data_IF_073845535882
#
_entry.id   IF_073845535882
#
_cell.length_a   1.000
_cell.length_b   1.000
_cell.length_c   1.000
_cell.angle_alpha   90.00
_cell.angle_beta   90.00
_cell.angle_gamma   90.00
#
_symmetry.space_group_name_H-M   'P 1'
#
loop_
_entity.id
_entity.type
_entity.pdbx_description
1 polymer ?
#
# COMPACT_ATOMS: atom_id res chain seq x y z
N UNK A 1 6.83 15.56 24.99
CA UNK A 1 5.89 14.68 23.99
C UNK A 1 6.37 14.97 22.80
N UNK A 2 6.36 13.86 21.65
CA UNK A 2 7.21 14.69 19.81
C UNK A 2 5.50 14.80 19.35
N UNK A 3 5.70 16.07 18.92
CA UNK A 3 4.30 15.96 17.96
C UNK A 3 5.15 15.88 16.49
N UNK A 4 3.77 14.87 16.06
CA UNK A 4 4.26 14.82 14.57
C UNK A 4 2.90 14.87 13.26
N UNK A 5 3.80 15.61 12.22
CA UNK A 5 2.60 15.88 11.19
C UNK A 5 2.49 14.65 10.21
N UNK A 6 1.45 13.67 10.11
CA UNK A 6 1.64 12.68 9.33
C UNK A 6 0.58 13.80 7.30
N UNK A 7 1.32 13.76 6.56
CA UNK A 7 0.81 14.64 5.18
C UNK A 7 0.68 13.54 4.10
N UNK A 8 -0.46 13.43 3.44
CA UNK A 8 -0.46 12.35 2.66
C UNK A 8 -1.90 12.28 1.82
N UNK A 9 -1.83 13.00 0.57
CA UNK A 9 -2.71 12.98 -0.33
C UNK A 9 -3.53 12.20 -0.65
N UNK A 10 -4.91 11.91 -0.73
CA UNK A 10 -5.51 10.19 -0.20
C UNK A 10 -5.41 9.60 0.72
N UNK A 11 -4.96 10.32 2.00
CA UNK A 11 -4.38 9.36 3.13
C UNK A 11 -5.43 8.50 4.01
N UNK A 12 -6.47 8.29 3.65
CA UNK A 12 -7.20 7.59 4.17
C UNK A 12 -8.04 6.59 3.14
N UNK A 13 -7.18 6.12 2.09
CA UNK A 13 -7.41 5.43 1.01
C UNK A 13 -6.95 4.06 2.04
N UNK A 14 -7.51 3.46 0.97
CA UNK A 14 -7.22 1.61 1.29
C UNK A 14 -5.78 1.28 -0.09
N UNK A 15 -5.26 2.17 0.44
CA UNK A 15 -3.83 1.72 -0.94
C UNK A 15 -2.78 1.22 0.19
N UNK A 16 -1.78 0.59 -0.44
CA UNK A 16 -0.37 0.11 0.27
C UNK A 16 0.28 1.01 0.94
N UNK A 17 0.81 2.71 0.37
CA UNK A 17 1.36 3.13 0.99
C UNK A 17 0.75 3.99 1.83
N UNK A 18 -0.85 4.58 1.52
CA UNK A 18 -1.73 5.13 2.49
C UNK A 18 -1.67 4.30 3.70
N UNK A 19 -2.34 2.92 3.66
CA UNK A 19 -2.11 1.91 4.49
C UNK A 19 -0.82 1.60 5.77
N UNK A 20 0.40 1.97 5.32
CA UNK A 20 1.58 1.66 5.60
C UNK A 20 1.77 3.19 6.65
N UNK A 21 1.69 4.51 5.80
CA UNK A 21 1.39 5.70 6.50
C UNK A 21 0.17 5.61 7.87
N UNK A 22 -0.86 4.75 7.80
CA UNK A 22 -2.02 4.27 8.73
C UNK A 22 -1.43 3.77 9.83
N UNK A 23 -1.10 2.45 9.59
CA UNK A 23 -0.02 2.13 10.59
C UNK A 23 0.44 2.54 11.44
N UNK A 24 1.88 3.39 10.87
CA UNK A 24 2.48 3.65 11.52
C UNK A 24 2.20 4.65 12.24
N UNK A 25 0.90 5.29 12.04
CA UNK A 25 0.82 6.58 12.89
C UNK A 25 -0.53 6.02 13.89
N UNK A 26 -0.80 5.02 13.37
CA UNK A 26 -1.68 3.64 14.70
C UNK A 26 -0.96 3.50 15.78
N UNK A 27 -0.11 2.92 15.53
CA UNK A 27 1.36 2.70 16.19
C UNK A 27 2.16 2.96 16.97
N UNK A 28 2.57 4.35 17.18
CA UNK A 28 3.38 5.20 17.55
C UNK A 28 3.16 5.33 19.14
N UNK A 29 3.50 5.13 20.36
CA UNK A 29 3.10 5.44 21.73
C UNK A 29 2.83 6.48 21.83
N UNK A 30 1.27 6.18 22.48
CA UNK A 30 0.75 7.77 22.62
C UNK A 30 1.24 8.65 23.68
N UNK A 31 2.12 7.77 24.60
CA UNK A 31 2.77 8.77 26.38
C UNK A 31 3.60 9.45 25.20
N UNK A 32 4.27 8.69 24.73
CA UNK A 32 5.18 9.58 23.80
C UNK A 32 5.15 10.55 22.68
N UNK A 33 4.54 10.44 21.69
CA UNK A 33 3.95 10.94 20.52
C UNK A 33 2.56 11.14 20.63
N UNK A 34 2.27 12.55 19.87
CA UNK A 34 1.10 13.43 19.47
C UNK A 34 0.97 13.47 18.36
N UNK A 35 -0.03 12.46 17.73
CA UNK A 35 -0.19 12.75 16.12
C UNK A 35 -1.46 13.43 15.30
N UNK A 36 -0.90 13.67 14.73
CA UNK A 36 -1.83 14.75 13.77
C UNK A 36 -1.46 13.96 11.97
N UNK A 37 -2.53 13.59 11.27
CA UNK A 37 -3.15 13.05 10.35
C UNK A 37 -3.41 14.01 9.42
N UNK A 38 -3.18 14.61 8.30
CA UNK A 38 -3.48 15.62 7.24
C UNK A 38 -3.91 14.77 6.38
N UNK A 39 -4.92 14.94 5.83
CA UNK A 39 -5.38 14.11 4.73
C UNK A 39 -6.56 14.87 3.69
N UNK A 40 -6.70 14.57 2.37
CA UNK A 40 -7.91 14.58 1.26
C UNK A 40 -8.08 13.55 0.49
N UNK A 41 -9.49 13.93 0.11
CA UNK A 41 -10.00 12.99 -1.19
C UNK A 41 -9.33 13.27 -2.48
N UNK A 42 -8.98 11.74 -2.91
CA UNK A 42 -8.07 12.02 -4.70
C UNK A 42 -9.07 12.29 -5.48
N UNK A 43 -10.24 11.62 -5.12
CA UNK A 43 -11.25 11.16 -6.34
C UNK A 43 -12.14 12.62 -7.54
N UNK A 44 -12.11 13.78 -6.50
CA UNK A 44 -11.67 14.97 -7.26
C UNK A 44 -10.86 15.10 -8.31
N UNK A 45 -10.16 14.93 -8.44
CA UNK A 45 -8.79 15.48 -9.24
C UNK A 45 -8.39 13.84 -10.58
N UNK A 46 -8.26 12.74 -10.09
CA UNK A 46 -8.40 12.08 -10.91
C UNK A 46 -9.24 11.22 -11.92
N UNK A 47 -9.81 11.27 -11.40
CA UNK A 47 -11.58 10.67 -12.28
C UNK A 47 -12.22 9.75 -11.38
N UNK A 48 -13.06 9.06 -12.58
CA UNK A 48 -13.65 7.68 -11.71
C UNK A 48 -12.59 6.41 -11.58
N UNK A 49 -11.85 6.65 -12.86
CA UNK A 49 -10.92 5.52 -12.50
C UNK A 49 -10.14 5.24 -11.33
N UNK A 50 -9.85 5.86 -10.36
CA UNK A 50 -9.15 6.19 -9.68
C UNK A 50 -10.13 6.07 -8.16
N UNK A 51 -10.98 5.12 -8.01
CA UNK A 51 -11.97 4.97 -7.18
C UNK A 51 -11.23 4.02 -5.64
N UNK A 52 -10.01 3.50 -6.21
CA UNK A 52 -9.76 2.98 -4.99
C UNK A 52 -8.55 4.15 -3.85
N UNK A 53 -8.21 5.47 -4.35
CA UNK A 53 -8.04 5.98 -3.91
C UNK A 53 -8.83 7.32 -3.07
N UNK A 54 -10.04 6.40 -2.85
CA UNK A 54 -11.30 7.72 -2.04
C UNK A 54 -11.21 7.29 -0.87
N UNK A 55 -11.71 8.29 0.16
CA UNK A 55 -11.46 8.14 1.45
C UNK A 55 -12.65 6.86 2.08
N UNK A 56 -11.78 5.77 2.54
CA UNK A 56 -12.40 4.09 3.35
C UNK A 56 -12.55 4.74 4.95
N UNK A 57 -13.98 4.75 4.50
CA UNK A 57 -14.72 4.93 6.22
C UNK A 57 -13.98 3.86 7.15
N UNK A 58 -13.90 2.64 7.05
CA UNK A 58 -13.05 1.90 8.17
C UNK A 58 -11.77 2.09 8.27
N UNK A 59 -10.93 2.85 7.65
CA UNK A 59 -9.63 3.28 7.56
C UNK A 59 -9.39 4.36 8.55
N UNK A 60 -10.61 5.20 8.21
CA UNK A 60 -10.77 6.72 9.41
C UNK A 60 -11.65 6.26 10.91
N UNK A 61 -12.17 5.59 10.80
CA UNK A 61 -12.51 4.51 11.88
C UNK A 61 -11.22 3.69 12.47
N UNK A 62 -10.43 3.20 12.31
CA UNK A 62 -9.22 2.61 12.63
C UNK A 62 -8.27 4.09 13.13
N UNK A 63 -7.87 4.61 12.05
CA UNK A 63 -6.73 5.54 12.70
C UNK A 63 -7.61 6.39 14.22
N UNK A 64 -8.79 6.91 14.15
CA UNK A 64 -9.42 7.40 15.03
C UNK A 64 -9.66 6.30 16.45
N UNK A 65 -9.91 5.08 16.64
CA UNK A 65 -9.88 3.84 17.26
C UNK A 65 -8.26 3.77 18.17
N UNK A 66 -7.38 4.49 17.25
CA UNK A 66 -5.94 4.38 17.93
C UNK A 66 -5.58 5.66 18.38
N UNK A 67 -6.12 6.55 18.25
CA UNK A 67 -5.89 7.94 18.52
C UNK A 67 -5.58 8.72 17.48
N UNK A 68 -5.58 8.70 16.57
CA UNK A 68 -4.44 9.41 15.90
C UNK A 68 -5.72 10.46 15.44
N UNK A 69 -5.51 11.86 15.44
CA UNK A 69 -6.15 13.21 14.88
C UNK A 69 -6.08 12.97 13.62
N UNK A 70 -7.30 13.54 13.45
CA UNK A 70 -7.14 13.44 11.55
C UNK A 70 -7.99 14.81 11.29
N UNK A 71 -7.15 15.50 10.17
CA UNK A 71 -7.72 16.88 9.72
C UNK A 71 -7.95 16.57 8.38
N UNK A 72 -8.74 16.67 7.78
CA UNK A 72 -9.21 16.30 6.59
C UNK A 72 -9.18 18.04 5.95
N UNK A 73 -8.34 18.18 4.69
CA UNK A 73 -8.20 19.39 4.07
C UNK A 73 -8.95 19.22 2.28
N UNK A 74 -8.82 20.00 2.02
CA UNK A 74 -9.54 20.08 0.21
C UNK A 74 -8.41 20.69 -0.37
N UNK A 75 -8.36 20.16 -1.44
CA UNK A 75 -7.38 20.69 -2.45
C UNK A 75 -7.74 20.45 -4.16
N UNK A 76 -7.46 21.52 -4.89
CA UNK A 76 -7.61 21.08 -6.32
C UNK A 76 -6.07 21.30 -7.04
N UNK A 77 -5.84 20.50 -8.06
CA UNK A 77 -4.87 20.50 -8.89
C UNK A 77 -4.78 21.62 -9.95
N UNK A 78 -3.81 22.02 -10.16
CA UNK A 78 -3.54 22.88 -11.96
C UNK A 78 -3.61 22.24 -12.59
N UNK A 79 -3.34 21.33 -13.10
CA UNK A 79 -3.28 20.54 -14.43
C UNK A 79 -2.74 18.94 -13.64
N UNK A 80 -3.82 18.03 -14.63
CA UNK A 80 -3.18 16.85 -14.17
C UNK A 80 -2.29 15.95 -14.76
N UNK A 81 -2.09 16.66 -16.32
CA UNK A 81 -1.62 16.52 -17.43
C UNK A 81 -0.11 16.64 -16.82
N UNK A 82 0.24 17.77 -16.54
CA UNK A 82 1.70 18.40 -16.70
C UNK A 82 2.57 17.32 -15.31
N UNK A 83 1.91 16.72 -14.40
CA UNK A 83 2.92 15.88 -13.27
C UNK A 83 3.58 17.44 -12.59
N UNK A 84 2.87 18.20 -12.39
CA UNK A 84 3.04 19.11 -11.52
C UNK A 84 2.12 18.85 -10.10
N UNK A 85 2.22 18.14 -9.35
CA UNK A 85 1.27 18.28 -8.53
C UNK A 85 1.16 19.63 -7.14
N UNK A 86 1.21 20.65 -8.02
CA UNK A 86 0.86 21.96 -7.43
C UNK A 86 -0.45 22.19 -7.21
N UNK A 87 -0.89 22.28 -5.46
CA UNK A 87 -2.18 22.17 -5.17
C UNK A 87 -2.15 23.63 -5.23
N UNK A 88 -3.55 23.99 -5.99
CA UNK A 88 -3.98 25.22 -6.32
C UNK A 88 -5.39 25.16 -5.61
N UNK A 89 -5.57 26.38 -5.26
CA UNK A 89 -6.65 26.86 -4.09
C UNK A 89 -7.26 25.36 -2.55
N UNK A 90 -5.80 25.40 -1.69
CA UNK A 90 -6.17 24.53 -1.00
C UNK A 90 -6.10 25.04 -0.05
N UNK A 91 -7.19 24.76 1.07
CA UNK A 91 -7.28 25.05 2.65
C UNK A 91 -6.19 24.34 3.46
N UNK A 92 -5.34 24.03 3.56
CA UNK A 92 -4.47 23.45 3.66
C UNK A 92 -3.53 24.13 4.95
N UNK A 93 -3.25 25.10 4.62
CA UNK A 93 -2.29 25.87 5.05
C UNK A 93 -3.54 26.66 6.43
N UNK A 94 -4.75 27.14 6.34
CA UNK A 94 -5.57 27.42 7.40
C UNK A 94 -5.45 26.30 8.57
N UNK A 95 -5.42 25.27 8.28
CA UNK A 95 -4.50 24.15 9.50
C UNK A 95 -3.65 23.77 9.88
N UNK A 96 -2.41 23.86 8.77
CA UNK A 96 -1.17 23.28 9.26
C UNK A 96 -0.10 24.69 9.15
N UNK A 97 0.41 24.47 10.24
CA UNK A 97 2.00 25.56 10.55
C UNK A 97 3.25 24.26 10.72
N UNK A 98 4.20 24.48 10.36
CA UNK A 98 5.33 23.90 10.47
C UNK A 98 6.07 23.97 11.39
N UNK A 99 5.84 24.75 12.58
CA UNK A 99 6.29 25.08 13.68
C UNK A 99 5.74 24.68 14.90
N UNK A 100 4.33 23.91 14.45
CA UNK A 100 3.82 23.68 15.60
C UNK A 100 4.30 21.76 15.90
N UNK A 101 5.22 21.00 14.68
CA UNK A 101 5.64 20.35 14.91
C UNK A 101 6.67 19.97 15.41
N UNK A 102 7.54 19.05 15.76
CA UNK A 102 8.60 18.45 15.73
C UNK A 102 9.25 17.52 14.79
N UNK A 103 8.65 17.10 14.06
CA UNK A 103 8.88 16.09 12.51
C UNK A 103 7.04 16.18 11.77
N UNK A 104 7.62 16.24 10.59
CA UNK A 104 6.91 15.75 9.72
C UNK A 104 6.86 14.59 8.83
N UNK A 105 6.12 13.54 8.00
CA UNK A 105 5.93 12.37 7.87
C UNK A 105 5.18 12.25 6.68
N UNK A 106 5.76 12.16 5.65
CA UNK A 106 5.45 12.05 4.21
C UNK A 106 5.05 10.04 3.32
N UNK A 107 4.52 10.17 2.59
CA UNK A 107 5.20 8.99 1.99
C UNK A 107 4.48 9.15 0.46
N UNK A 108 5.42 9.91 -0.24
CA UNK A 108 5.43 10.02 -1.54
C UNK A 108 5.92 9.21 -2.80
N UNK A 109 5.57 9.55 -3.69
CA UNK A 109 6.52 8.62 -4.93
C UNK A 109 7.83 9.29 -5.24
N UNK A 110 8.43 10.18 -4.78
CA UNK A 110 9.63 10.66 -4.82
C UNK A 110 9.84 12.01 -5.57
N UNK A 111 8.67 11.90 -6.12
CA UNK A 111 8.62 13.75 -6.59
C UNK A 111 8.56 15.03 -5.65
N UNK A 112 8.99 15.87 -6.02
CA UNK A 112 8.90 17.27 -5.53
C UNK A 112 7.20 17.42 -5.42
N UNK A 113 6.82 17.90 -3.98
CA UNK A 113 5.47 18.03 -4.50
C UNK A 113 5.20 19.14 -3.80
N UNK A 114 4.06 19.74 -3.98
CA UNK A 114 3.60 21.21 -3.23
C UNK A 114 2.23 20.08 -2.12
N UNK A 115 2.28 20.72 -0.43
CA UNK A 115 2.98 21.78 0.16
C UNK A 115 4.10 21.00 0.44
N UNK A 116 5.05 20.41 0.46
CA UNK A 116 6.36 19.92 0.70
C UNK A 116 7.16 20.68 0.59
N UNK A 117 7.45 21.13 -1.16
CA UNK A 117 8.79 21.88 -1.30
C UNK A 117 8.39 23.70 -0.71
N UNK A 118 7.33 24.19 0.02
CA UNK A 118 7.11 25.36 0.92
C UNK A 118 7.47 24.90 2.53
N UNK A 119 7.84 23.58 2.84
CA UNK A 119 7.83 22.92 4.30
C UNK A 119 9.68 23.55 4.40
N UNK A 120 10.12 24.06 5.10
CA UNK A 120 11.93 24.11 4.85
C UNK A 120 12.33 24.53 6.91
N UNK A 121 11.18 24.31 7.74
CA UNK A 121 12.00 24.53 8.85
C UNK A 121 12.27 23.35 9.87
N UNK A 122 10.87 22.69 9.76
CA UNK A 122 10.61 21.28 10.67
C UNK A 122 10.76 20.01 9.86
N UNK A 123 11.90 19.06 10.29
CA UNK A 123 12.60 17.79 9.43
C UNK A 123 11.52 17.39 9.12
N UNK A 124 12.01 16.58 7.64
CA UNK A 124 11.08 15.88 7.24
C UNK A 124 11.26 14.54 7.02
N UNK A 125 10.75 13.00 7.12
CA UNK A 125 10.99 11.51 6.95
C UNK A 125 10.27 12.01 5.91
N UNK A 126 10.62 11.61 4.83
CA UNK A 126 10.16 10.56 3.50
C UNK A 126 9.70 9.10 3.11
N UNK A 127 8.80 8.49 3.04
CA UNK A 127 8.51 6.67 3.32
C UNK A 127 8.64 6.66 1.16
N UNK A 128 9.47 6.48 0.77
CA UNK A 128 9.39 6.08 -0.28
C UNK A 128 9.12 4.48 -0.79
N UNK A 129 8.04 4.00 -1.43
CA UNK A 129 7.63 2.82 -2.03
C UNK A 129 7.73 2.09 -3.78
N UNK A 130 8.00 3.33 -4.35
CA UNK A 130 8.27 3.01 -5.66
C UNK A 130 9.62 3.27 -5.70
N UNK A 131 10.43 1.84 -6.50
CA UNK A 131 11.56 1.97 -6.81
C UNK A 131 12.14 2.98 -8.07
N UNK A 132 13.08 3.42 -8.10
CA UNK A 132 13.96 4.23 -8.75
C UNK A 132 13.23 5.63 -8.99
N UNK A 133 12.87 6.56 -7.99
CA UNK A 133 12.52 7.72 -7.76
C UNK A 133 13.14 8.32 -6.56
N UNK A 134 14.85 8.77 -6.65
CA UNK A 134 15.59 9.40 -5.87
C UNK A 134 15.32 10.74 -6.51
N UNK A 135 15.19 11.46 -5.56
CA UNK A 135 15.83 13.21 -5.20
C UNK A 135 15.53 13.51 -4.50
N UNK A 136 16.58 14.74 -4.61
CA UNK A 136 16.82 15.60 -3.33
C UNK A 136 16.64 16.59 -2.77
N UNK A 137 15.51 17.48 -4.01
CA UNK A 137 15.80 18.73 -4.17
C UNK A 137 14.34 19.25 -2.87
N UNK A 138 14.15 18.63 -1.65
CA UNK A 138 13.31 18.87 -1.21
C UNK A 138 14.21 19.06 0.52
N UNK A 139 13.75 19.79 1.22
CA UNK A 139 14.44 19.30 2.58
C UNK A 139 14.14 18.35 3.48
N UNK A 140 14.20 17.37 2.82
CA UNK A 140 14.35 16.11 3.81
C UNK A 140 15.32 15.78 4.47
N UNK A 141 14.95 15.34 5.57
CA UNK A 141 16.19 14.80 6.41
C UNK A 141 16.42 13.82 6.45
N UNK A 142 15.24 12.90 6.48
CA UNK A 142 15.48 11.14 6.04
C UNK A 142 14.54 10.63 5.28
N UNK A 143 15.03 9.80 4.20
CA UNK A 143 14.65 8.75 3.26
C UNK A 143 14.56 7.41 3.95
N UNK A 144 13.29 6.81 4.41
CA UNK A 144 12.90 5.39 4.31
C UNK A 144 12.33 4.99 3.19
N UNK A 145 12.84 3.63 2.89
CA UNK A 145 13.24 2.57 2.00
C UNK A 145 12.80 1.62 2.61
N UNK A 146 11.66 0.88 1.76
CA UNK A 146 11.47 -0.84 2.16
C UNK A 146 12.50 -1.87 1.65
N UNK A 147 13.51 -1.91 1.24
CA UNK A 147 14.52 -3.16 0.95
C UNK A 147 15.20 -2.17 1.04
N UNK A 148 16.68 -3.32 0.70
CA UNK A 148 17.86 -3.19 0.01
C UNK A 148 18.35 -2.58 -1.25
N UNK A 149 16.80 -3.59 -1.81
CA UNK A 149 17.18 -3.87 -4.01
C UNK A 149 16.40 -1.91 -3.93
N UNK A 150 14.98 -1.36 -2.87
CA UNK A 150 14.27 -0.65 -3.66
C UNK A 150 16.32 0.78 -3.50
N UNK A 151 16.56 0.54 -1.96
CA UNK A 151 17.46 1.40 -1.46
C UNK A 151 18.94 1.56 -3.20
N UNK A 152 19.53 0.49 -3.22
CA UNK A 152 20.42 0.64 -4.61
C UNK A 152 19.33 1.31 -5.87
N UNK A 153 18.43 0.81 -6.10
CA UNK A 153 17.60 1.79 -7.35
C UNK A 153 17.52 3.15 -6.77
N UNK A 154 17.18 3.54 -5.57
CA UNK A 154 16.65 5.09 -4.96
C UNK A 154 18.43 5.43 -5.04
N UNK A 155 19.64 4.74 -4.89
CA UNK A 155 20.72 5.68 -4.57
C UNK A 155 21.46 5.62 -6.20
N UNK A 156 21.11 5.20 -7.15
CA UNK A 156 21.19 5.10 -8.71
C UNK A 156 20.44 6.36 -9.12
N UNK A 157 19.30 6.61 -8.87
CA UNK A 157 18.92 7.51 -9.41
C UNK A 157 18.90 8.82 -8.84
N UNK A 158 19.94 9.12 -7.70
CA UNK A 158 20.49 10.17 -7.29
C UNK A 158 20.49 10.47 -5.87
N UNK A 159 19.65 9.58 -5.20
CA UNK A 159 19.25 9.57 -3.50
C UNK A 159 21.10 9.88 -2.89
N UNK A 160 20.71 10.38 -1.98
CA UNK A 160 22.01 10.21 -0.80
C UNK A 160 21.82 8.74 0.36
N UNK A 161 22.73 8.15 0.31
CA UNK A 161 22.48 7.11 1.07
C UNK A 161 22.80 7.04 2.60
N UNK A 162 23.80 8.69 2.77
CA UNK A 162 23.78 8.79 4.16
C UNK A 162 22.44 9.40 5.04
N UNK A 163 21.23 9.61 4.10
CA UNK A 163 20.23 10.36 4.34
C UNK A 163 18.74 9.15 4.44
N UNK A 164 19.49 8.05 3.98
CA UNK A 164 18.45 6.93 3.76
C UNK A 164 18.52 6.06 4.91
N UNK A 165 17.25 5.37 5.42
CA UNK A 165 17.10 4.17 6.30
C UNK A 165 16.47 3.25 5.63
N UNK A 166 16.80 1.92 6.19
CA UNK A 166 15.73 1.05 5.30
C UNK A 166 14.75 0.33 6.44
N UNK A 167 12.97 0.17 6.09
CA UNK A 167 12.12 0.21 7.63
C UNK A 167 11.44 -0.53 6.36
N UNK A 168 11.46 -1.98 6.81
CA UNK A 168 9.80 -2.71 6.44
C UNK A 168 9.00 -2.47 6.18
N UNK A 169 7.98 -3.05 5.59
CA UNK A 169 6.63 -2.55 5.46
C UNK A 169 5.86 -3.40 7.02
N UNK A 170 5.39 -2.92 7.75
CA UNK A 170 4.95 -3.24 9.00
C UNK A 170 3.55 -3.89 9.01
N UNK A 171 3.29 -4.97 9.18
CA UNK A 171 2.54 -6.40 9.13
C UNK A 171 1.87 -6.10 10.37
N UNK A 172 0.36 -6.07 10.27
CA UNK A 172 -0.03 -6.56 11.26
C UNK A 172 -0.57 -7.67 11.34
N UNK A 173 -0.23 -8.59 12.03
CA UNK A 173 -0.58 -9.85 12.78
C UNK A 173 -1.93 -10.55 13.30
N UNK A 174 -3.20 -10.35 12.58
CA UNK A 174 -4.25 -10.80 13.65
C UNK A 174 -4.38 -11.83 14.47
N UNK A 175 -4.47 -11.90 15.57
CA UNK A 175 -5.03 -13.02 16.61
C UNK A 175 -5.42 -14.05 15.62
N UNK A 176 -5.33 -15.20 15.28
CA UNK A 176 -5.30 -16.19 14.57
C UNK A 176 -6.41 -16.77 14.81
N UNK A 177 -7.71 -16.76 13.89
CA UNK A 177 -8.68 -17.54 13.68
C UNK A 177 -8.77 -18.69 12.38
N UNK A 178 -8.47 -20.08 13.03
CA UNK A 178 -8.49 -20.64 11.95
C UNK A 178 -9.40 -20.70 10.66
N UNK A 179 -10.25 -20.12 10.41
CA UNK A 179 -11.38 -20.04 9.54
C UNK A 179 -10.37 -20.11 8.04
N UNK A 180 -10.96 -21.24 7.29
CA UNK A 180 -10.14 -21.45 6.12
C UNK A 180 -10.89 -21.57 5.33
N UNK A 181 -11.12 -21.83 4.15
CA UNK A 181 -12.07 -22.11 2.67
C UNK A 181 -11.77 -23.75 2.76
N UNK A 182 -11.20 -24.70 3.48
CA UNK A 182 -10.43 -25.82 3.30
C UNK A 182 -11.81 -26.95 2.96
N UNK A 183 -12.92 -26.88 4.11
CA UNK A 183 -13.93 -27.65 4.51
C UNK A 183 -14.96 -26.72 3.39
N UNK A 184 -14.93 -25.60 2.69
CA UNK A 184 -15.73 -24.81 1.74
C UNK A 184 -15.91 -25.58 0.25
N UNK A 185 -14.53 -26.06 0.17
CA UNK A 185 -14.34 -26.54 -1.22
C UNK A 185 -14.17 -28.02 -1.24
N UNK A 186 -14.22 -28.69 0.39
CA UNK A 186 -13.95 -30.28 0.28
C UNK A 186 -12.30 -30.38 0.31
N UNK A 187 -11.12 -29.81 0.53
CA UNK A 187 -10.26 -29.86 0.53
C UNK A 187 -8.77 -30.29 1.29
N UNK A 188 -9.86 -31.25 2.56
CA UNK A 188 -8.92 -31.48 3.86
C UNK A 188 -7.62 -32.26 3.25
N UNK A 189 -7.89 -33.28 2.46
CA UNK A 189 -6.89 -33.95 1.93
C UNK A 189 -5.89 -33.29 0.88
N UNK A 190 -5.77 -32.18 0.47
CA UNK A 190 -4.92 -31.29 -0.34
C UNK A 190 -3.84 -30.17 -0.09
N UNK A 191 -3.15 -30.46 -0.95
CA UNK A 191 -1.97 -29.30 -0.65
C UNK A 191 -2.57 -28.16 -1.38
N UNK A 192 -2.48 -27.01 -0.39
CA UNK A 192 -3.26 -25.95 -1.43
C UNK A 192 -1.98 -24.85 -1.65
N UNK A 193 -2.02 -24.81 -2.80
CA UNK A 193 -1.11 -23.58 -3.23
C UNK A 193 -2.26 -22.18 -3.95
N UNK A 194 -1.74 -21.17 -4.07
CA UNK A 194 -2.27 -19.81 -3.98
C UNK A 194 -2.08 -18.69 -3.97
N UNK A 195 -2.75 -17.38 -4.39
CA UNK A 195 -1.85 -16.21 -5.01
C UNK A 195 -3.27 -15.60 -4.81
N UNK A 196 -2.81 -14.22 -5.03
CA UNK A 196 -3.81 -12.57 -4.26
C UNK A 196 -3.15 -12.04 -6.10
N UNK A 197 -3.90 -11.48 -6.20
CA UNK A 197 -3.81 -10.16 -7.13
C UNK A 197 -4.95 -9.51 -8.35
N UNK A 198 -4.87 -8.25 -7.91
CA UNK A 198 -6.09 -8.00 -8.36
C UNK A 198 -6.28 -7.53 -9.83
N UNK A 199 -7.50 -7.45 -10.58
CA UNK A 199 -7.64 -7.44 -11.63
C UNK A 199 -7.05 -6.20 -12.52
N UNK A 200 -5.68 -6.58 -13.40
CA UNK A 200 -4.81 -5.92 -13.74
C UNK A 200 -3.71 -6.34 -14.90
N UNK A 201 -4.55 -6.01 -15.95
CA UNK A 201 -3.72 -6.62 -17.26
C UNK A 201 -2.26 -6.23 -16.78
N UNK A 202 -1.79 -5.44 -16.76
CA UNK A 202 -0.40 -5.01 -16.62
C UNK A 202 0.25 -6.09 -15.73
N UNK A 203 -0.40 -6.52 -14.35
CA UNK A 203 0.39 -7.09 -13.40
C UNK A 203 0.19 -8.50 -13.75
N UNK A 204 -0.14 -8.99 -14.85
CA UNK A 204 -0.76 -9.99 -14.86
C UNK A 204 0.93 -10.72 -15.54
N UNK A 205 0.20 -12.53 -14.86
CA UNK A 205 1.54 -13.36 -14.59
C UNK A 205 1.10 -14.89 -14.71
N UNK A 206 1.32 -15.13 -15.96
CA UNK A 206 1.03 -16.77 -15.95
C UNK A 206 1.92 -17.53 -16.05
N UNK A 207 2.95 -17.49 -14.94
CA UNK A 207 3.99 -18.00 -14.07
C UNK A 207 3.10 -19.20 -13.12
N UNK A 208 2.55 -18.55 -11.74
CA UNK A 208 1.58 -19.59 -11.20
C UNK A 208 0.94 -20.79 -11.62
N UNK A 209 0.21 -20.64 -12.67
CA UNK A 209 -0.83 -21.61 -13.08
C UNK A 209 -0.02 -22.18 -14.01
N UNK A 210 1.66 -21.55 -14.80
CA UNK A 210 1.64 -22.70 -15.56
C UNK A 210 2.70 -23.80 -14.74
N UNK A 211 3.37 -23.39 -13.58
CA UNK A 211 3.71 -24.64 -12.71
C UNK A 211 2.77 -25.35 -12.19
N UNK A 212 1.50 -24.65 -11.74
CA UNK A 212 0.78 -25.68 -11.40
C UNK A 212 0.00 -26.70 -12.15
N UNK A 213 0.28 -26.45 -13.36
CA UNK A 213 -0.01 -26.80 -14.66
C UNK A 213 0.68 -28.44 -14.53
N UNK A 214 2.27 -27.96 -14.31
CA UNK A 214 2.82 -29.08 -14.24
C UNK A 214 3.30 -30.14 -13.06
N UNK A 215 2.52 -29.67 -12.24
CA UNK A 215 2.44 -30.10 -10.82
C UNK A 215 1.15 -30.94 -10.43
N UNK A 216 0.08 -30.38 -10.87
CA UNK A 216 -1.28 -30.78 -11.09
C UNK A 216 -2.00 -32.19 -10.41
N UNK A 217 -2.57 -32.54 -9.51
CA UNK A 217 -2.82 -33.93 -9.13
C UNK A 217 -4.45 -34.26 -8.33
N UNK A 218 -4.97 -35.32 -7.99
CA UNK A 218 -5.93 -34.97 -7.42
C UNK A 218 -5.50 -34.77 -5.69
N UNK A 219 -4.28 -34.63 -5.15
CA UNK A 219 -4.09 -34.16 -3.86
C UNK A 219 -3.59 -32.84 -3.94
N UNK A 220 -3.42 -32.05 -5.08
CA UNK A 220 -3.34 -30.45 -5.01
C UNK A 220 -4.71 -29.39 -5.28
N UNK A 221 -4.48 -28.47 -5.00
CA UNK A 221 -5.62 -27.66 -5.06
C UNK A 221 -4.81 -25.81 -5.53
N UNK A 222 -5.55 -25.22 -6.42
CA UNK A 222 -4.93 -23.57 -6.66
C UNK A 222 -6.24 -22.61 -6.08
N UNK A 223 -5.95 -22.05 -5.31
CA UNK A 223 -6.76 -20.65 -4.34
C UNK A 223 -6.48 -19.48 -5.25
N UNK A 224 -7.26 -18.84 -6.08
CA UNK A 224 -6.93 -17.18 -6.36
C UNK A 224 -8.21 -16.73 -5.60
N UNK A 225 -7.36 -15.39 -4.85
CA UNK A 225 -7.76 -13.79 -4.66
C UNK A 225 -8.20 -13.34 -5.47
N UNK A 226 -9.21 -12.76 -6.19
CA UNK A 226 -9.28 -12.22 -7.51
C UNK A 226 -8.87 -12.26 -8.64
N UNK A 227 -7.97 -12.07 -9.24
CA UNK A 227 -7.51 -12.49 -10.54
C UNK A 227 -7.97 -12.08 -11.83
N UNK A 228 -7.06 -12.15 -12.78
CA UNK A 228 -7.67 -11.34 -13.72
C UNK A 228 -8.74 -12.21 -14.94
N UNK A 229 -9.31 -11.48 -15.79
CA UNK A 229 -10.14 -12.47 -16.98
C UNK A 229 -8.72 -13.67 -17.61
N UNK A 230 -7.78 -13.24 -17.57
CA UNK A 230 -6.33 -13.93 -18.44
C UNK A 230 -6.03 -15.47 -17.76
N UNK A 231 -6.11 -14.88 -15.94
CA UNK A 231 -5.43 -16.09 -15.26
C UNK A 231 -7.05 -17.56 -15.42
N UNK A 232 -8.45 -16.47 -15.19
CA UNK A 232 -9.49 -17.72 -15.29
C UNK A 232 -9.33 -18.36 -16.91
N UNK A 233 -9.10 -17.29 -17.64
CA UNK A 233 -8.68 -17.94 -18.89
C UNK A 233 -7.61 -18.88 -19.26
N UNK A 234 -6.06 -18.83 -18.67
CA UNK A 234 -5.20 -19.98 -19.09
C UNK A 234 -5.67 -21.03 -17.50
N UNK A 235 -6.60 -21.03 -16.51
CA UNK A 235 -6.74 -22.25 -15.80
C UNK A 235 -7.88 -23.04 -16.57
N UNK A 236 -8.88 -22.31 -17.41
CA UNK A 236 -9.68 -23.19 -18.38
C UNK A 236 -8.91 -23.89 -19.74
N UNK A 237 -7.88 -23.00 -20.29
CA UNK A 237 -7.13 -23.17 -21.54
C UNK A 237 -6.41 -24.61 -21.08
N UNK A 238 -5.56 -24.09 -20.08
CA UNK A 238 -4.90 -25.96 -19.31
C UNK A 238 -5.56 -26.96 -19.07
N UNK A 239 -6.59 -26.69 -18.91
CA UNK A 239 -7.55 -27.67 -17.89
C UNK A 239 -7.10 -28.14 -16.50
N UNK A 240 -7.30 -27.16 -15.93
CA UNK A 240 -6.85 -26.82 -14.33
C UNK A 240 -7.34 -27.84 -13.69
N UNK A 241 -7.13 -28.95 -12.68
CA UNK A 241 -8.21 -29.22 -11.31
C UNK A 241 -8.00 -28.76 -10.57
N UNK A 242 -9.11 -28.31 -9.59
CA UNK A 242 -9.22 -27.99 -8.03
C UNK A 242 -8.73 -26.20 -7.90
N UNK A 243 -9.30 -25.79 -9.14
CA UNK A 243 -8.71 -24.25 -8.85
C UNK A 243 -9.85 -23.26 -8.53
N UNK A 244 -9.83 -22.85 -7.70
CA UNK A 244 -10.70 -21.98 -7.41
C UNK A 244 -10.84 -20.10 -7.32
N UNK A 245 -11.52 -19.09 -7.26
CA UNK A 245 -11.30 -18.23 -7.63
C UNK A 245 -12.16 -17.66 -6.75
N UNK A 246 -11.67 -16.51 -6.08
CA UNK A 246 -12.44 -15.33 -4.92
C UNK A 246 -12.31 -14.10 -5.46
N UNK A 247 -13.29 -13.57 -5.22
CA UNK A 247 -13.91 -12.24 -5.62
C UNK A 247 -12.43 -11.25 -4.77
N UNK A 248 -12.21 -10.41 -5.43
CA UNK A 248 -11.43 -9.35 -4.73
C UNK A 248 -11.79 -8.68 -3.46
N UNK A 249 -11.41 -8.61 -2.50
CA UNK A 249 -11.66 -8.14 -1.20
C UNK A 249 -11.06 -6.77 -0.86
N UNK A 250 -11.49 -6.22 -0.15
CA UNK A 250 -10.44 -5.24 1.07
C UNK A 250 -10.88 -5.83 2.72
N UNK A 251 -11.92 -6.71 2.79
CA UNK A 251 -12.16 -7.33 3.95
C UNK A 251 -11.11 -8.33 4.47
N UNK A 252 -10.18 -7.55 5.89
CA UNK A 252 -8.84 -8.42 6.63
C UNK A 252 -9.58 -9.90 6.82
N UNK A 253 -10.78 -9.80 7.21
CA UNK A 253 -11.26 -11.44 7.78
C UNK A 253 -11.17 -12.38 6.69
N UNK A 254 -11.23 -11.63 5.25
CA UNK A 254 -11.74 -13.15 4.03
C UNK A 254 -10.19 -13.14 3.56
N UNK A 255 -9.21 -12.28 3.62
CA UNK A 255 -7.73 -12.03 3.16
C UNK A 255 -7.31 -13.01 4.21
N UNK A 256 -7.50 -13.15 5.66
CA UNK A 256 -6.83 -14.41 6.38
C UNK A 256 -7.54 -15.51 6.25
N UNK A 257 -8.60 -15.86 6.31
CA UNK A 257 -9.17 -16.82 5.84
C UNK A 257 -8.57 -17.16 4.38
N UNK A 258 -8.20 -16.75 3.50
CA UNK A 258 -7.70 -17.07 2.63
C UNK A 258 -6.45 -17.47 2.58
N UNK A 259 -5.41 -16.32 3.19
CA UNK A 259 -4.17 -17.09 3.32
C UNK A 259 -3.99 -18.21 4.55
N UNK A 260 -5.08 -18.27 5.22
CA UNK A 260 -5.09 -19.35 6.22
C UNK A 260 -5.23 -21.03 5.50
N UNK A 261 -5.95 -20.75 4.46
CA UNK A 261 -6.20 -21.67 3.30
C UNK A 261 -4.98 -22.31 2.53
N UNK A 262 -3.73 -21.55 2.58
CA UNK A 262 -2.64 -22.14 1.76
C UNK A 262 -1.85 -22.69 2.61
N UNK A 263 -1.36 -23.69 1.83
CA UNK A 263 0.17 -24.19 2.40
C UNK A 263 1.31 -23.36 1.71
N UNK A 264 1.15 -23.16 0.55
CA UNK A 264 2.09 -22.39 -0.46
C UNK A 264 1.60 -21.21 -0.75
N UNK A 265 1.92 -19.82 -0.65
CA UNK A 265 1.92 -18.82 -1.38
C UNK A 265 2.39 -18.48 -2.50
N UNK A 266 2.07 -18.77 -3.84
CA UNK A 266 2.67 -18.64 -4.92
C UNK A 266 2.85 -17.46 -5.69
N UNK A 267 3.68 -16.63 -5.49
CA UNK A 267 4.32 -15.48 -6.32
C UNK A 267 4.70 -15.30 -7.38
N UNK A 268 4.34 -15.37 -8.20
CA UNK A 268 4.68 -14.67 -9.74
C UNK A 268 5.06 -13.70 -10.53
N UNK A 269 4.79 -12.72 -9.71
CA UNK A 269 5.06 -11.38 -10.63
C UNK A 269 6.74 -11.02 -11.19
N UNK A 270 6.50 -10.68 -12.70
CA UNK A 270 7.98 -10.01 -12.85
C UNK A 270 8.12 -8.79 -12.94
N UNK A 271 7.10 -7.76 -12.82
CA UNK A 271 7.39 -6.73 -12.73
C UNK A 271 8.41 -6.40 -11.20
N UNK A 272 8.86 -7.34 -10.58
CA UNK A 272 9.25 -6.96 -8.86
C UNK A 272 8.33 -6.19 -7.78
N UNK A 273 7.14 -6.95 -7.21
CA UNK A 273 6.61 -6.58 -5.92
C UNK A 273 7.31 -6.35 -4.84
N UNK A 274 7.58 -5.33 -4.40
CA UNK A 274 8.74 -5.57 -2.99
C UNK A 274 7.74 -5.59 -1.85
N UNK A 275 6.68 -5.51 -1.77
CA UNK A 275 6.43 -5.97 -0.48
C UNK A 275 4.39 -6.10 -1.06
N UNK A 276 3.55 -7.47 -1.14
CA UNK A 276 2.45 -7.61 -1.01
C UNK A 276 1.83 -7.77 0.42
#
# INVERSE_FOLDING_TARGET
MIKIAFIKFAGMANGGTEKYLQTIASHLPKDEFDVDFFYCDAAPYIGSDFKHLDTDSSRVEYCKSHGVNLIKFNVQYKDLRTQTHDWVNTDFWDYFNEEDYDVIQLGRAGHPEYPFTHINKTPIIDSIHLAGMGENKLNVHKTVLISEEQKSKWVRAGGDPNKSIIIPVPVEVPEYDSISYISEFGWEDKFVFGMHQRDDIHIFSPVPLEAYDEIQNDNTAFLILGGSSNHRKQAKDYGLKNVEFLDTTSDVALIHKFLNTLDVYAHGRSDGEQCS
#
